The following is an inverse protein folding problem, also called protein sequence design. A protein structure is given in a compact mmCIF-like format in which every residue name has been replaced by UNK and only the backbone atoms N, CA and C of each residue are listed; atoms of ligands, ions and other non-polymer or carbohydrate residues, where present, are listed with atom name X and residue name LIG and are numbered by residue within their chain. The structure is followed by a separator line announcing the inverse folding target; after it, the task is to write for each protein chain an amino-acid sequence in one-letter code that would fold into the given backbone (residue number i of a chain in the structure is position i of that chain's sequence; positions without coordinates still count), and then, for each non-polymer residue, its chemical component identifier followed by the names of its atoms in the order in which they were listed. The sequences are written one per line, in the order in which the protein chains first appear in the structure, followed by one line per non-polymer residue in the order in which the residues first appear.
data_IF_458076190751
#
_entry.id   IF_458076190751
#
_cell.length_a   1.000
_cell.length_b   1.000
_cell.length_c   1.000
_cell.angle_alpha   90.00
_cell.angle_beta   90.00
_cell.angle_gamma   90.00
#
_symmetry.space_group_name_H-M   'P 1'
#
loop_
_entity.id
_entity.type
_entity.pdbx_description
1 polymer ?
#
# COMPACT_ATOMS: atom_id res chain seq x y z
N UNK A 1 -19.07 41.42 -12.66
CA UNK A 1 -20.13 40.90 -11.93
C UNK A 1 -19.47 39.19 -11.32
N UNK A 2 -19.45 39.29 -10.25
CA UNK A 2 -18.98 37.84 -9.62
C UNK A 2 -20.18 37.21 -9.51
N UNK A 3 -20.12 35.86 -10.34
CA UNK A 3 -21.47 34.96 -10.90
C UNK A 3 -21.66 33.86 -9.37
N UNK A 4 -22.89 33.51 -9.35
CA UNK A 4 -23.59 32.46 -8.34
C UNK A 4 -22.42 31.19 -8.02
N UNK A 5 -22.12 31.27 -6.95
CA UNK A 5 -20.98 30.01 -6.23
C UNK A 5 -22.10 28.64 -6.09
N UNK A 6 -21.38 27.37 -6.50
CA UNK A 6 -22.57 26.33 -6.30
C UNK A 6 -22.32 26.00 -4.61
N UNK A 7 -22.65 26.61 -3.74
CA UNK A 7 -23.08 25.80 -2.49
C UNK A 7 -23.17 24.53 -2.73
N UNK A 8 -24.38 24.13 -3.26
CA UNK A 8 -25.05 22.68 -2.41
C UNK A 8 -24.33 21.49 -2.93
N UNK A 9 -22.92 21.67 -3.46
CA UNK A 9 -22.04 20.83 -3.77
C UNK A 9 -21.37 20.10 -2.50
N UNK A 10 -20.79 21.34 -1.58
CA UNK A 10 -20.34 20.75 -0.37
C UNK A 10 -21.02 20.35 0.91
N UNK A 11 -22.10 20.52 1.08
CA UNK A 11 -22.99 19.68 1.72
C UNK A 11 -23.50 18.19 1.15
N UNK A 12 -23.07 18.12 0.29
CA UNK A 12 -23.35 16.55 0.29
C UNK A 12 -21.99 15.86 0.39
N UNK A 13 -20.88 16.61 0.67
CA UNK A 13 -19.88 15.94 0.73
C UNK A 13 -19.55 15.54 2.41
N UNK A 14 -20.35 16.56 3.35
CA UNK A 14 -20.14 16.11 4.35
C UNK A 14 -21.07 15.25 4.90
N UNK A 15 -22.23 15.16 4.57
CA UNK A 15 -23.27 13.96 4.92
C UNK A 15 -22.83 12.59 4.37
N UNK A 16 -21.85 12.41 3.63
CA UNK A 16 -21.26 11.44 3.16
C UNK A 16 -20.26 10.71 4.03
N UNK A 17 -19.27 11.51 5.18
CA UNK A 17 -18.93 11.61 6.03
C UNK A 17 -19.06 11.03 7.11
N UNK A 18 -20.09 11.54 7.66
CA UNK A 18 -20.86 11.31 9.01
C UNK A 18 -21.56 9.89 9.20
N UNK A 19 -22.08 9.47 8.08
CA UNK A 19 -22.42 8.17 7.76
C UNK A 19 -21.99 6.89 7.95
N UNK A 20 -20.24 6.84 7.05
CA UNK A 20 -19.01 5.58 7.62
C UNK A 20 -18.62 5.76 9.21
N UNK A 21 -18.60 6.49 10.06
CA UNK A 21 -18.60 6.37 11.41
C UNK A 21 -19.68 5.84 12.05
N UNK A 22 -20.79 6.15 11.90
CA UNK A 22 -22.26 5.36 12.61
C UNK A 22 -22.20 3.70 12.45
N UNK A 23 -21.77 2.93 11.23
CA UNK A 23 -21.90 1.84 10.46
C UNK A 23 -21.14 1.17 11.29
N UNK A 24 -19.91 1.39 11.54
CA UNK A 24 -18.61 0.79 12.25
C UNK A 24 -18.55 0.05 13.55
N UNK A 25 -20.26 0.60 14.43
CA UNK A 25 -19.90 0.32 15.56
C UNK A 25 -21.01 -0.70 15.82
N UNK A 26 -21.90 -1.67 15.18
CA UNK A 26 -22.87 -2.10 15.56
C UNK A 26 -22.65 -3.96 14.96
N UNK A 27 -22.66 -4.77 15.84
CA UNK A 27 -22.83 -6.04 15.13
C UNK A 27 -23.77 -6.44 15.52
N UNK A 28 -24.49 -7.01 14.06
CA UNK A 28 -25.62 -7.12 14.30
C UNK A 28 -25.98 -8.86 14.73
N UNK A 29 -26.67 -9.00 15.50
CA UNK A 29 -27.11 -10.46 16.34
C UNK A 29 -27.82 -11.10 15.12
N UNK A 30 -27.52 -12.39 14.59
CA UNK A 30 -28.35 -12.32 13.64
C UNK A 30 -29.89 -13.46 14.21
N UNK A 31 -31.07 -12.58 13.72
CA UNK A 31 -32.42 -13.38 13.62
C UNK A 31 -32.48 -13.86 12.05
N UNK A 32 -32.33 -15.01 11.61
CA UNK A 32 -32.86 -15.81 10.87
C UNK A 32 -34.50 -15.12 10.69
N UNK A 33 -35.01 -14.67 9.33
CA UNK A 33 -36.06 -14.89 8.60
C UNK A 33 -35.70 -15.07 7.15
N UNK A 34 -37.21 -15.23 6.64
CA UNK A 34 -37.03 -16.03 5.10
C UNK A 34 -36.78 -15.55 4.13
N UNK A 35 -35.82 -16.05 3.18
CA UNK A 35 -35.63 -15.63 1.89
C UNK A 35 -36.99 -15.22 0.80
N UNK A 36 -37.01 -14.32 0.09
CA UNK A 36 -37.83 -14.22 -0.70
C UNK A 36 -37.73 -15.01 -2.23
N UNK A 37 -38.66 -16.32 -2.82
CA UNK A 37 -38.40 -16.54 -3.92
C UNK A 37 -38.26 -15.97 -5.14
N UNK A 38 -37.47 -15.89 -5.72
CA UNK A 38 -37.65 -14.97 -7.06
C UNK A 38 -37.80 -15.93 -8.24
N UNK A 39 -38.33 -15.64 -8.90
CA UNK A 39 -39.11 -16.73 -10.59
C UNK A 39 -37.88 -16.61 -11.33
N UNK A 40 -38.15 -18.28 -11.64
CA UNK A 40 -36.93 -18.99 -12.40
C UNK A 40 -37.49 -18.23 -14.11
N UNK A 41 -35.92 -17.92 -14.36
CA UNK A 41 -35.91 -17.30 -15.88
C UNK A 41 -35.16 -18.56 -16.82
N UNK A 42 -35.59 -18.55 -17.94
CA UNK A 42 -35.42 -19.93 -18.77
C UNK A 42 -34.18 -20.02 -19.18
N UNK A 43 -33.60 -21.36 -18.50
CA UNK A 43 -32.03 -21.80 -19.53
C UNK A 43 -31.91 -21.67 -20.93
N UNK A 44 -30.78 -20.94 -21.36
CA UNK A 44 -30.66 -21.68 -22.62
C UNK A 44 -30.09 -23.05 -22.72
N UNK A 45 -30.09 -23.68 -23.96
CA UNK A 45 -30.35 -25.11 -24.30
C UNK A 45 -28.24 -25.24 -24.18
N UNK A 46 -28.14 -26.40 -23.91
CA UNK A 46 -27.24 -27.72 -24.47
C UNK A 46 -26.09 -27.41 -25.43
N UNK A 47 -25.17 -26.99 -25.65
CA UNK A 47 -24.28 -27.82 -26.94
C UNK A 47 -23.23 -28.47 -26.17
N UNK A 48 -23.99 -29.72 -26.76
CA UNK A 48 -23.24 -31.21 -27.08
C UNK A 48 -21.75 -31.08 -27.53
N UNK A 49 -20.74 -30.82 -26.21
CA UNK A 49 -19.24 -30.74 -27.09
C UNK A 49 -18.35 -32.02 -26.10
N UNK A 50 -18.70 -32.98 -26.60
CA UNK A 50 -17.68 -34.33 -26.44
C UNK A 50 -15.95 -33.59 -26.75
N UNK A 51 -15.41 -33.70 -25.89
CA UNK A 51 -13.61 -33.15 -25.93
C UNK A 51 -13.48 -34.90 -25.13
N UNK A 52 -12.42 -35.41 -25.91
CA UNK A 52 -11.80 -36.44 -25.12
C UNK A 52 -11.23 -36.40 -23.55
N UNK A 53 -10.91 -37.30 -22.54
CA UNK A 53 -10.56 -37.09 -21.68
C UNK A 53 -8.79 -37.31 -21.61
N UNK A 54 -8.24 -35.75 -21.19
CA UNK A 54 -7.12 -35.52 -21.70
C UNK A 54 -6.14 -35.95 -19.88
N UNK A 55 -4.95 -36.88 -19.79
CA UNK A 55 -4.48 -37.26 -18.60
C UNK A 55 -4.31 -36.03 -17.48
N UNK A 56 -4.39 -36.17 -16.43
CA UNK A 56 -3.80 -34.95 -15.30
C UNK A 56 -2.33 -35.35 -15.31
N UNK A 57 -1.84 -34.05 -15.36
CA UNK A 57 -0.31 -34.07 -15.17
C UNK A 57 -0.09 -34.43 -13.80
N UNK A 58 0.87 -35.11 -14.00
CA UNK A 58 1.80 -35.64 -12.39
C UNK A 58 2.33 -34.34 -12.23
N UNK A 59 2.64 -33.75 -11.16
CA UNK A 59 3.16 -32.93 -10.43
C UNK A 59 4.37 -33.10 -10.00
N UNK A 60 5.10 -32.91 -10.30
CA UNK A 60 6.52 -33.54 -9.21
C UNK A 60 6.35 -32.97 -8.06
N UNK A 61 6.12 -34.32 -7.39
CA UNK A 61 6.62 -33.75 -5.94
C UNK A 61 7.79 -32.66 -5.06
N UNK A 62 7.68 -31.53 -4.97
CA UNK A 62 8.48 -30.38 -4.73
C UNK A 62 8.94 -30.98 -3.11
N UNK A 63 9.90 -31.55 -3.23
CA UNK A 63 10.21 -32.06 -1.77
C UNK A 63 10.27 -30.33 -0.71
N UNK A 64 9.52 -30.63 0.02
CA UNK A 64 9.54 -29.85 1.17
C UNK A 64 10.84 -29.78 2.09
N UNK A 65 12.45 -29.04 1.66
CA UNK A 65 13.12 -29.39 2.83
C UNK A 65 12.50 -28.96 4.47
N UNK A 66 11.99 -29.94 4.73
CA UNK A 66 11.84 -29.58 6.62
C UNK A 66 13.20 -29.06 6.96
N UNK A 67 13.39 -27.73 7.31
CA UNK A 67 14.12 -27.23 8.27
C UNK A 67 14.47 -27.73 9.26
N UNK A 68 14.99 -28.79 9.89
CA UNK A 68 15.47 -29.54 10.64
C UNK A 68 15.85 -28.67 11.94
N UNK A 69 14.80 -28.24 13.06
CA UNK A 69 15.12 -27.72 14.07
C UNK A 69 16.38 -27.80 14.62
N UNK A 70 17.09 -27.02 15.08
CA UNK A 70 18.65 -26.63 15.72
C UNK A 70 18.52 -27.24 17.26
N UNK A 71 19.06 -28.38 17.75
CA UNK A 71 19.02 -28.56 18.85
C UNK A 71 19.78 -27.75 19.47
N UNK A 72 19.37 -26.45 20.40
CA UNK A 72 20.43 -25.76 21.49
C UNK A 72 20.97 -27.14 22.34
N UNK A 73 22.24 -27.18 21.92
CA UNK A 73 23.49 -27.91 23.04
C UNK A 73 23.69 -27.14 23.62
N UNK A 74 22.96 -27.23 24.98
CA UNK A 74 23.58 -26.19 26.04
C UNK A 74 24.90 -26.97 26.70
N UNK A 75 25.88 -26.17 25.97
CA UNK A 75 27.42 -26.93 26.69
C UNK A 75 27.55 -26.48 28.24
N UNK A 76 27.87 -27.35 29.15
CA UNK A 76 28.10 -27.32 30.57
C UNK A 76 29.22 -26.31 30.66
N UNK A 77 29.44 -25.77 31.73
CA UNK A 77 30.86 -25.27 32.02
C UNK A 77 31.52 -26.06 32.43
N UNK A 78 32.45 -26.72 32.34
CA UNK A 78 33.44 -27.61 32.86
C UNK A 78 35.13 -27.48 33.07
N UNK A 79 35.70 -27.13 34.14
CA UNK A 79 37.13 -26.95 34.36
C UNK A 79 38.36 -26.73 33.19
N UNK A 80 38.62 -25.67 33.69
CA UNK A 80 40.43 -25.78 33.72
C UNK A 80 41.29 -27.21 33.34
N UNK A 81 41.77 -27.10 32.29
CA UNK A 81 43.21 -27.94 32.25
C UNK A 81 43.97 -27.25 31.01
N UNK A 82 44.73 -26.68 31.93
CA UNK A 82 46.36 -25.92 30.79
C UNK A 82 47.22 -27.29 30.50
N UNK A 83 46.70 -27.62 28.87
CA UNK A 83 47.98 -28.32 28.47
C UNK A 83 48.09 -27.67 27.42
N UNK A 84 49.18 -27.10 27.35
CA UNK A 84 50.35 -26.28 25.84
C UNK A 84 50.57 -27.29 25.77
N UNK A 85 50.31 -28.08 24.29
CA UNK A 85 50.33 -28.84 23.41
C UNK A 85 51.01 -28.53 21.96
N UNK A 86 52.30 -27.81 21.83
CA UNK A 86 52.74 -27.84 20.26
C UNK A 86 52.25 -28.99 19.58
N UNK A 87 51.71 -28.57 18.50
CA UNK A 87 51.34 -29.32 17.26
C UNK A 87 51.37 -29.09 16.78
N UNK A 88 52.45 -29.15 15.77
CA UNK A 88 52.85 -28.47 14.43
C UNK A 88 51.99 -28.88 13.02
N UNK A 89 51.83 -28.39 12.62
CA UNK A 89 51.32 -28.32 10.86
C UNK A 89 50.59 -29.86 10.47
N UNK A 90 49.76 -29.91 10.23
CA UNK A 90 48.55 -29.88 9.47
C UNK A 90 48.05 -28.80 8.34
N UNK A 91 48.79 -28.39 6.97
CA UNK A 91 47.91 -27.59 6.21
C UNK A 91 46.60 -28.50 6.05
N UNK A 92 45.77 -28.12 6.60
CA UNK A 92 44.44 -28.56 5.94
C UNK A 92 43.68 -27.18 4.80
N UNK A 93 44.49 -27.18 3.75
CA UNK A 93 44.23 -26.66 2.59
C UNK A 93 42.72 -27.07 2.19
N UNK A 94 41.47 -26.83 3.16
CA UNK A 94 40.07 -26.60 2.68
C UNK A 94 39.80 -25.25 2.11
N UNK A 95 39.54 -25.55 1.27
CA UNK A 95 38.87 -24.10 -0.11
C UNK A 95 37.99 -24.35 1.08
N UNK A 96 37.82 -22.71 1.55
CA UNK A 96 36.83 -22.88 2.45
C UNK A 96 36.04 -21.83 1.20
N UNK A 97 34.75 -22.30 0.78
CA UNK A 97 33.74 -22.05 -0.27
C UNK A 97 33.55 -20.13 0.12
N UNK A 98 33.99 -18.86 -0.23
CA UNK A 98 33.07 -17.82 0.71
C UNK A 98 31.97 -17.94 0.67
N UNK A 99 31.93 -17.68 2.10
CA UNK A 99 30.38 -17.59 2.44
C UNK A 99 29.54 -16.51 1.14
N UNK A 100 29.98 -15.73 0.50
CA UNK A 100 29.24 -14.55 -0.31
C UNK A 100 28.40 -16.12 -1.79
N UNK A 101 29.67 -17.07 -1.50
CA UNK A 101 28.64 -17.91 -2.81
C UNK A 101 27.43 -18.59 -2.35
N UNK A 102 27.21 -19.01 -0.94
CA UNK A 102 26.38 -19.87 -0.56
C UNK A 102 24.81 -18.27 0.31
N UNK A 103 25.01 -17.54 -0.05
CA UNK A 103 24.30 -16.28 0.42
C UNK A 103 23.14 -16.53 -1.46
N UNK A 104 21.70 -16.42 -1.04
CA UNK A 104 20.95 -16.21 -2.28
C UNK A 104 21.01 -15.14 -2.39
N UNK A 105 21.11 -15.00 -3.81
CA UNK A 105 20.48 -13.18 -4.14
C UNK A 105 19.31 -12.63 -3.68
N UNK A 106 19.43 -11.40 -3.13
CA UNK A 106 17.85 -10.81 -2.83
C UNK A 106 17.07 -10.23 -3.95
N UNK A 107 17.82 -9.98 -5.04
CA UNK A 107 17.26 -9.86 -6.46
C UNK A 107 17.29 -10.66 -6.99
N UNK A 108 16.15 -11.50 -7.92
CA UNK A 108 16.27 -12.01 -9.56
C UNK A 108 15.72 -11.17 -10.43
N UNK A 109 16.03 -11.72 -11.27
CA UNK A 109 15.43 -11.68 -12.87
C UNK A 109 14.55 -12.59 -13.56
N UNK A 110 13.62 -12.84 -13.44
CA UNK A 110 12.85 -14.35 -14.67
C UNK A 110 13.03 -13.70 -16.11
N UNK A 111 13.90 -12.45 -16.65
CA UNK A 111 13.48 -12.15 -17.33
C UNK A 111 12.29 -10.84 -17.91
N UNK A 112 11.63 -10.81 -16.89
CA UNK A 112 10.55 -9.70 -16.99
C UNK A 112 10.60 -8.52 -16.34
N UNK A 113 12.10 -8.57 -15.43
CA UNK A 113 12.27 -7.77 -15.23
C UNK A 113 12.51 -7.77 -13.61
N UNK A 114 13.30 -7.09 -12.82
CA UNK A 114 14.24 -7.81 -12.08
C UNK A 114 13.03 -7.79 -10.48
N UNK A 115 13.34 -8.57 -9.52
CA UNK A 115 11.95 -8.91 -8.50
C UNK A 115 13.03 -9.35 -6.82
N UNK A 116 12.65 -8.49 -6.05
CA UNK A 116 13.26 -8.62 -4.52
C UNK A 116 12.70 -9.94 -4.17
N UNK A 117 13.49 -10.89 -3.55
CA UNK A 117 13.34 -11.83 -2.92
C UNK A 117 13.06 -11.60 -1.09
N UNK A 118 14.13 -10.82 -1.21
CA UNK A 118 14.09 -10.40 0.43
C UNK A 118 14.34 -9.13 0.29
N UNK A 119 13.00 -8.61 0.97
CA UNK A 119 12.70 -7.02 1.38
C UNK A 119 13.84 -6.49 2.27
N UNK A 120 14.38 -6.93 3.64
CA UNK A 120 14.92 -6.11 4.25
C UNK A 120 16.20 -6.58 3.59
N UNK A 121 17.17 -7.53 3.31
CA UNK A 121 18.22 -7.67 2.84
C UNK A 121 18.21 -6.51 1.05
N UNK A 122 17.32 -6.22 0.24
CA UNK A 122 17.23 -5.32 -0.41
C UNK A 122 17.50 -4.17 0.14
N UNK A 123 16.54 -3.42 1.19
CA UNK A 123 16.36 -2.24 1.99
C UNK A 123 17.83 -1.82 2.43
N UNK A 124 18.74 -2.86 2.66
CA UNK A 124 19.64 -2.39 3.94
C UNK A 124 21.17 -2.53 2.62
N UNK A 125 20.53 -2.81 1.19
CA UNK A 125 21.69 -2.83 0.79
C UNK A 125 22.02 -1.27 -0.67
N UNK A 126 22.80 -1.47 -1.07
CA UNK A 126 22.76 0.04 -2.12
C UNK A 126 21.96 0.20 -3.36
N UNK A 127 21.42 -1.55 -3.38
CA UNK A 127 20.26 -1.34 -4.64
C UNK A 127 19.04 -0.36 -4.70
N UNK A 128 19.16 -0.44 -2.66
CA UNK A 128 17.54 0.12 -2.58
C UNK A 128 17.81 1.86 -2.97
N UNK A 129 17.22 2.12 -3.84
CA UNK A 129 17.21 4.13 -3.63
C UNK A 129 17.00 4.49 -2.14
N UNK A 130 17.68 5.81 -1.93
CA UNK A 130 17.66 6.27 -0.61
C UNK A 130 16.14 6.82 -0.59
N UNK A 131 15.26 7.03 0.66
CA UNK A 131 14.38 8.13 1.22
C UNK A 131 14.63 9.91 0.36
N UNK A 132 13.78 9.96 -0.47
CA UNK A 132 13.55 11.74 -0.47
C UNK A 132 13.43 12.58 0.45
N UNK A 133 14.22 13.35 0.95
CA UNK A 133 13.70 14.48 1.98
C UNK A 133 13.47 15.67 1.76
N UNK A 134 13.16 15.56 0.04
CA UNK A 134 12.98 17.15 -0.65
C UNK A 134 11.50 17.49 -0.52
N UNK A 135 10.86 16.32 -0.28
CA UNK A 135 9.19 15.95 -0.46
C UNK A 135 8.76 16.06 0.58
N UNK A 136 8.06 16.71 1.44
CA UNK A 136 7.30 16.34 3.30
C UNK A 136 6.69 14.94 3.01
N UNK A 137 6.27 14.62 2.40
CA UNK A 137 5.42 13.22 2.26
C UNK A 137 6.30 11.93 2.65
N UNK A 138 7.10 12.13 1.45
CA UNK A 138 8.24 11.37 1.34
C UNK A 138 8.59 11.22 2.57
N UNK A 139 9.47 12.28 3.12
CA UNK A 139 10.05 12.41 4.33
C UNK A 139 9.13 12.08 5.86
N UNK A 140 8.18 12.53 6.15
CA UNK A 140 7.18 11.87 6.98
C UNK A 140 7.30 10.22 6.85
N UNK A 141 6.82 9.27 5.61
CA UNK A 141 7.03 8.36 5.39
C UNK A 141 8.42 7.54 5.70
N UNK A 142 9.43 8.34 5.34
CA UNK A 142 10.81 7.54 5.82
C UNK A 142 11.41 7.42 7.10
N UNK A 143 10.34 7.81 8.15
CA UNK A 143 10.32 7.63 9.92
C UNK A 143 10.52 6.13 10.02
N UNK A 144 11.20 5.85 10.70
CA UNK A 144 11.09 4.33 11.64
C UNK A 144 9.81 4.05 12.05
N UNK A 145 9.03 5.36 12.92
CA UNK A 145 7.51 5.02 13.41
C UNK A 145 6.84 5.21 12.73
N UNK A 146 6.70 5.51 11.58
CA UNK A 146 5.98 5.05 10.52
C UNK A 146 5.89 3.67 10.42
N UNK A 147 7.20 2.99 9.61
CA UNK A 147 7.09 1.54 9.73
C UNK A 147 6.97 0.75 10.73
N UNK A 148 7.07 1.19 12.09
CA UNK A 148 6.93 -0.17 12.98
C UNK A 148 4.95 0.10 13.34
N UNK A 149 4.65 1.36 12.80
CA UNK A 149 2.99 1.70 12.62
C UNK A 149 2.61 0.87 11.40
N UNK A 150 3.14 0.84 10.59
CA UNK A 150 2.53 -0.30 9.30
C UNK A 150 2.37 -1.59 9.75
N UNK A 151 3.80 -2.03 10.39
CA UNK A 151 4.12 -3.63 10.84
C UNK A 151 3.25 -3.84 11.83
N UNK A 152 2.06 -2.87 12.64
CA UNK A 152 1.08 -3.63 13.36
C UNK A 152 0.34 -3.87 12.34
N UNK A 153 -0.34 -3.53 11.16
CA UNK A 153 -1.63 -3.43 10.61
C UNK A 153 -1.52 -4.86 9.37
N UNK A 154 -0.29 -4.58 9.08
CA UNK A 154 0.46 -4.92 8.12
C UNK A 154 0.99 -6.28 7.45
N UNK A 155 1.11 -7.38 6.92
CA UNK A 155 2.57 -8.48 7.59
C UNK A 155 3.89 -8.02 6.84
N UNK A 156 4.53 -7.93 7.74
CA UNK A 156 5.91 -7.53 7.56
C UNK A 156 6.75 -6.85 6.33
N UNK A 157 6.44 -7.55 5.51
CA UNK A 157 7.06 -7.79 3.93
C UNK A 157 6.25 -6.67 3.37
N UNK A 158 5.10 -6.88 3.23
CA UNK A 158 3.95 -5.43 2.79
C UNK A 158 4.11 -4.43 3.34
N UNK A 159 3.98 -4.38 4.72
CA UNK A 159 4.82 -3.14 5.53
C UNK A 159 6.12 -2.26 5.39
N UNK A 160 7.16 -3.32 5.02
CA UNK A 160 8.51 -2.34 4.15
C UNK A 160 8.34 -2.49 2.82
N UNK A 161 7.75 -2.70 1.94
CA UNK A 161 7.32 -2.45 0.54
C UNK A 161 6.73 -1.17 0.48
N UNK A 162 5.86 -1.06 1.33
CA UNK A 162 4.54 0.12 1.62
C UNK A 162 5.72 1.05 1.83
N UNK A 163 6.03 1.40 2.99
CA UNK A 163 7.16 2.17 3.77
C UNK A 163 7.98 2.41 2.68
N UNK A 164 8.92 1.69 1.88
CA UNK A 164 9.71 1.77 0.62
C UNK A 164 9.01 2.69 -0.29
N UNK A 165 8.09 2.06 -0.61
CA UNK A 165 6.75 3.01 -1.74
C UNK A 165 6.58 4.10 -1.56
N UNK A 166 6.44 4.85 -0.35
CA UNK A 166 5.79 6.22 0.18
C UNK A 166 7.03 7.24 0.51
N UNK A 167 8.19 6.91 0.69
CA UNK A 167 9.39 7.19 1.31
C UNK A 167 10.13 7.91 0.33
N UNK A 168 10.08 7.10 -1.27
CA UNK A 168 10.57 7.39 -2.16
C UNK A 168 9.53 8.17 -3.49
N UNK A 169 10.15 9.28 -4.23
CA UNK A 169 9.78 9.75 -4.88
C UNK A 169 9.26 9.25 -5.78
N UNK A 170 10.09 8.08 -6.85
CA UNK A 170 10.03 6.97 -8.29
C UNK A 170 10.19 5.91 -8.09
N UNK A 171 11.42 5.21 -6.97
CA UNK A 171 11.49 3.94 -7.20
C UNK A 171 10.30 3.42 -6.50
N UNK A 172 10.09 2.44 -7.20
CA UNK A 172 8.71 1.67 -6.37
C UNK A 172 9.36 -0.16 -6.90
N UNK A 173 8.79 -1.24 -5.67
CA UNK A 173 8.91 -2.71 -5.28
C UNK A 173 7.10 -2.50 -5.43
N UNK A 174 6.83 -3.69 -6.35
CA UNK A 174 5.39 -4.25 -6.57
C UNK A 174 5.32 -5.07 -4.99
N UNK A 175 4.02 -4.77 -4.70
CA UNK A 175 3.42 -5.43 -3.42
C UNK A 175 2.91 -7.20 -4.38
N UNK A 176 2.51 -7.04 -5.06
CA UNK A 176 2.06 -8.10 -5.56
C UNK A 176 2.85 -9.59 -6.44
N UNK A 177 3.99 -8.64 -6.88
CA UNK A 177 4.99 -9.34 -7.35
C UNK A 177 6.39 -8.98 -7.43
N UNK A 178 6.81 -8.25 -6.46
CA UNK A 178 7.96 -8.20 -6.13
C UNK A 178 8.73 -7.24 -6.77
N UNK A 179 8.23 -7.01 -8.36
CA UNK A 179 8.97 -6.50 -8.91
C UNK A 179 9.56 -4.91 -9.22
N UNK A 180 10.90 -5.10 -9.03
CA UNK A 180 11.46 -3.10 -9.04
C UNK A 180 10.83 -2.61 -10.27
N UNK A 181 10.66 -1.28 -10.30
CA UNK A 181 10.29 -0.58 -11.53
C UNK A 181 10.16 0.95 -11.00
N UNK A 182 10.51 2.12 -12.12
CA UNK A 182 10.01 3.38 -11.55
C UNK A 182 8.59 3.77 -12.02
N UNK A 183 8.04 4.86 -11.14
CA UNK A 183 6.76 5.41 -11.71
C UNK A 183 6.91 5.54 -13.24
N UNK A 184 6.16 5.70 -13.66
CA UNK A 184 5.58 5.71 -15.30
C UNK A 184 6.02 5.06 -16.01
N UNK A 185 6.65 3.76 -15.37
CA UNK A 185 7.24 2.51 -16.47
C UNK A 185 6.43 2.04 -17.00
N UNK A 186 6.15 1.68 -17.97
CA UNK A 186 5.58 0.47 -18.50
C UNK A 186 5.82 -1.11 -18.49
N UNK A 187 5.64 -2.02 -18.05
CA UNK A 187 6.06 -2.83 -17.79
C UNK A 187 6.23 -3.95 -19.28
N UNK A 188 6.38 -5.09 -19.22
CA UNK A 188 5.82 -6.38 -19.94
C UNK A 188 5.53 -6.94 -18.90
N UNK A 189 4.08 -7.49 -19.65
CA UNK A 189 2.85 -8.00 -19.00
C UNK A 189 3.59 -9.76 -18.25
N UNK A 190 3.07 -10.03 -17.07
CA UNK A 190 3.56 -11.46 -17.12
C UNK A 190 3.27 -12.42 -17.30
N UNK A 191 2.09 -12.18 -18.81
CA UNK A 191 1.37 -13.22 -19.60
C UNK A 191 2.42 -13.39 -20.98
N UNK A 192 3.03 -12.66 -21.10
CA UNK A 192 3.55 -12.95 -22.72
C UNK A 192 4.70 -13.23 -22.90
N UNK A 193 5.37 -14.11 -21.93
CA UNK A 193 6.23 -15.19 -22.63
C UNK A 193 6.69 -15.98 -23.57
N UNK A 194 5.47 -16.02 -24.28
CA UNK A 194 5.49 -16.84 -25.34
C UNK A 194 5.57 -16.01 -27.04
N UNK A 195 5.56 -14.62 -27.25
CA UNK A 195 5.72 -13.74 -27.86
C UNK A 195 7.03 -13.68 -28.25
N UNK A 196 8.05 -14.33 -28.76
CA UNK A 196 9.33 -13.20 -28.67
C UNK A 196 9.32 -13.04 -30.51
N UNK A 197 8.18 -13.25 -31.40
CA UNK A 197 7.83 -12.85 -32.57
C UNK A 197 6.69 -11.81 -32.61
N UNK A 198 5.99 -10.79 -31.64
CA UNK A 198 5.30 -9.66 -31.90
C UNK A 198 5.60 -8.77 -32.15
N UNK A 199 6.62 -8.03 -33.64
CA UNK A 199 7.21 -6.95 -32.91
C UNK A 199 6.36 -5.59 -32.16
N UNK A 200 7.09 -5.13 -31.70
CA UNK A 200 7.02 -3.93 -30.81
C UNK A 200 5.74 -3.01 -31.13
N UNK A 201 4.70 -3.31 -30.01
CA UNK A 201 3.99 -2.46 -30.29
C UNK A 201 3.88 -0.84 -30.04
N UNK A 202 4.36 -0.02 -30.97
CA UNK A 202 5.00 0.96 -30.46
C UNK A 202 3.86 2.38 -30.02
N UNK A 203 2.73 1.32 -30.24
CA UNK A 203 1.49 2.73 -29.83
C UNK A 203 0.55 2.24 -29.02
N UNK A 204 1.13 1.22 -27.81
CA UNK A 204 0.62 1.42 -26.46
C UNK A 204 0.77 2.25 -25.72
N UNK A 205 -0.39 3.14 -25.80
CA UNK A 205 -0.73 4.37 -25.05
C UNK A 205 -0.96 3.66 -23.84
N UNK A 206 0.01 3.93 -22.44
CA UNK A 206 -0.28 3.92 -21.11
C UNK A 206 -1.46 4.39 -20.61
N UNK A 207 -1.76 3.36 -19.93
CA UNK A 207 -3.33 4.22 -19.62
C UNK A 207 -3.18 4.64 -18.56
N UNK A 208 -3.83 5.89 -18.73
CA UNK A 208 -3.59 6.95 -17.43
C UNK A 208 -3.42 6.44 -16.07
N UNK A 209 -4.21 5.56 -15.90
CA UNK A 209 -4.51 5.17 -14.85
C UNK A 209 -3.88 4.00 -13.80
N UNK A 210 -3.04 3.73 -15.20
CA UNK A 210 -1.73 3.22 -14.90
C UNK A 210 -0.49 3.74 -13.66
N UNK A 211 -0.11 4.73 -14.52
CA UNK A 211 0.38 6.05 -13.47
C UNK A 211 -0.06 5.97 -12.10
N UNK A 212 -1.80 6.91 -12.12
CA UNK A 212 -2.02 6.70 -10.93
C UNK A 212 -2.13 5.58 -10.04
N UNK A 213 -2.34 4.65 -10.48
CA UNK A 213 -2.38 3.03 -9.73
C UNK A 213 -0.48 3.00 -9.08
N UNK A 214 -0.14 3.43 -9.81
CA UNK A 214 1.52 2.97 -9.47
C UNK A 214 1.89 3.86 -8.16
N UNK A 215 1.50 5.50 -8.22
CA UNK A 215 1.67 6.32 -7.25
C UNK A 215 0.37 5.78 -6.21
N UNK A 216 -0.29 5.14 -6.37
CA UNK A 216 -1.54 5.26 -4.98
C UNK A 216 -1.11 3.94 -4.44
N UNK A 217 -0.44 2.57 -5.17
CA UNK A 217 -0.74 1.28 -4.30
C UNK A 217 1.04 0.86 -4.40
N UNK A 218 1.88 1.45 -5.27
CA UNK A 218 2.61 0.92 -5.94
C UNK A 218 2.90 -0.65 -6.97
N UNK A 219 1.35 -0.94 -7.70
CA UNK A 219 1.21 -2.08 -8.50
C UNK A 219 1.26 -1.49 -9.61
N UNK A 220 3.01 -2.74 -10.26
CA UNK A 220 3.52 -2.08 -11.65
C UNK A 220 1.96 -2.27 -12.92
N UNK A 221 1.09 -3.16 -12.87
CA UNK A 221 0.19 -3.86 -13.32
C UNK A 221 -1.35 -3.76 -13.34
N UNK A 222 -1.98 -3.67 -13.95
CA UNK A 222 -3.63 -4.60 -14.60
C UNK A 222 -3.77 -5.71 -13.36
N UNK A 223 -2.91 -6.52 -13.62
CA UNK A 223 -2.64 -7.80 -13.56
C UNK A 223 -2.58 -8.40 -12.19
N UNK A 224 -1.26 -7.04 -11.40
CA UNK A 224 -1.04 -7.29 -10.19
C UNK A 224 -2.35 -6.79 -9.33
N UNK A 225 -2.84 -5.65 -10.00
CA UNK A 225 -4.01 -5.18 -8.94
C UNK A 225 -4.98 -5.90 -9.09
N UNK A 226 -5.98 -6.89 -9.72
CA UNK A 226 -6.35 -7.72 -9.74
C UNK A 226 -6.25 -9.04 -8.83
N UNK A 227 -4.84 -9.46 -8.79
CA UNK A 227 -4.15 -10.01 -7.40
C UNK A 227 -4.82 -9.46 -6.23
N UNK A 228 -4.30 -8.56 -6.18
CA UNK A 228 -4.25 -7.59 -5.04
C UNK A 228 -6.12 -7.12 -4.61
N UNK A 229 -6.89 -7.10 -5.75
CA UNK A 229 -7.89 -6.70 -5.39
C UNK A 229 -9.30 -7.64 -5.68
N UNK A 230 -8.46 -9.23 -5.51
CA UNK A 230 -9.38 -10.47 -5.40
C UNK A 230 -10.41 -10.58 -4.29
N UNK A 231 -10.16 -10.09 -3.60
CA UNK A 231 -10.94 -10.24 -1.99
C UNK A 231 -12.24 -9.29 -2.28
N UNK A 232 -11.94 -8.33 -3.88
CA UNK A 232 -13.36 -7.54 -3.43
C UNK A 232 -13.63 -7.48 -5.18
N UNK A 233 -14.13 -8.39 -5.55
CA UNK A 233 -14.38 -8.77 -7.27
C UNK A 233 -15.66 -7.32 -7.60
N UNK A 234 -16.48 -6.89 -6.91
CA UNK A 234 -17.10 -5.70 -7.14
C UNK A 234 -16.41 -4.49 -7.22
N UNK A 235 -15.42 -4.40 -6.47
CA UNK A 235 -14.41 -2.99 -6.25
C UNK A 235 -13.53 -2.79 -7.72
N UNK A 236 -13.14 -4.27 -7.90
CA UNK A 236 -11.70 -3.58 -9.24
C UNK A 236 -12.03 -3.01 -10.02
N UNK A 237 -13.16 -2.57 -11.11
CA UNK A 237 -13.31 -1.56 -11.94
C UNK A 237 -13.13 -0.49 -11.30
N UNK A 238 -13.71 -0.21 -9.93
CA UNK A 238 -14.26 1.23 -9.75
C UNK A 238 -12.79 1.69 -8.79
N UNK A 239 -11.85 1.09 -8.51
CA UNK A 239 -11.16 1.13 -7.67
C UNK A 239 -9.53 1.61 -8.25
N UNK A 240 -9.40 0.92 -9.53
CA UNK A 240 -8.21 0.71 -10.54
C UNK A 240 -7.71 2.55 -10.78
N UNK A 241 -6.85 3.06 -9.97
CA UNK A 241 -6.52 4.37 -10.57
C UNK A 241 -7.22 5.31 -10.10
N UNK A 242 -8.01 5.11 -8.94
CA UNK A 242 -8.93 5.89 -8.30
C UNK A 242 -8.34 6.02 -6.66
N UNK A 243 -8.27 7.21 -6.16
CA UNK A 243 -8.41 7.75 -4.93
C UNK A 243 -9.33 8.27 -3.97
N UNK A 244 -9.52 8.40 -2.58
CA UNK A 244 -10.74 8.45 -2.01
C UNK A 244 -11.84 9.16 -2.67
N UNK A 245 -11.16 10.13 -2.93
CA UNK A 245 -11.77 11.66 -3.48
C UNK A 245 -12.83 10.95 -4.83
N UNK A 246 -12.48 9.89 -5.49
CA UNK A 246 -12.91 9.35 -6.44
C UNK A 246 -13.81 8.47 -6.37
N UNK A 247 -13.89 7.51 -5.37
CA UNK A 247 -15.17 6.44 -5.25
C UNK A 247 -16.71 7.33 -4.10
N UNK A 248 -17.36 6.41 -4.96
CA UNK A 248 -18.58 6.51 -4.21
C UNK A 248 -18.54 5.56 -2.79
N UNK A 249 -19.50 6.13 -2.47
CA UNK A 249 -20.13 5.11 -1.38
C UNK A 249 -20.12 3.56 -1.67
N UNK A 250 -20.81 3.10 -2.56
CA UNK A 250 -21.17 1.66 -2.87
C UNK A 250 -19.99 1.19 -3.57
N UNK A 251 -18.88 1.75 -3.67
CA UNK A 251 -17.85 1.49 -4.34
C UNK A 251 -16.70 0.85 -2.46
N UNK A 252 -16.74 2.27 -1.79
CA UNK A 252 -16.42 1.89 -0.29
C UNK A 252 -17.26 1.43 0.41
N UNK A 253 -18.59 0.82 0.35
CA UNK A 253 -19.10 -0.29 0.90
C UNK A 253 -18.57 -1.75 0.80
N UNK A 254 -18.27 -2.21 -0.43
CA UNK A 254 -17.65 -3.13 -1.26
C UNK A 254 -16.18 -3.13 -0.75
N UNK A 255 -15.64 -2.32 -0.58
CA UNK A 255 -14.17 -2.82 -0.08
C UNK A 255 -14.06 -2.46 1.21
N UNK A 256 -14.97 -1.99 2.33
CA UNK A 256 -15.49 -1.87 3.60
C UNK A 256 -15.96 -3.23 4.46
N UNK A 257 -16.57 -4.09 3.08
CA UNK A 257 -17.10 -5.20 3.24
C UNK A 257 -16.25 -6.65 3.81
N UNK A 258 -16.53 -7.78 4.28
CA UNK A 258 -15.71 -8.86 4.35
C UNK A 258 -14.73 -9.97 3.54
N UNK A 259 -14.47 -9.13 2.38
CA UNK A 259 -13.99 -9.55 0.83
C UNK A 259 -15.40 -10.84 0.40
N UNK A 260 -14.64 -11.38 -0.26
CA UNK A 260 -15.00 -12.78 -0.60
C UNK A 260 -14.73 -14.24 0.44
N UNK A 261 -13.93 -14.02 1.38
CA UNK A 261 -13.31 -15.06 2.05
C UNK A 261 -12.21 -15.52 1.78
N UNK A 262 -12.12 -15.54 -0.06
CA UNK A 262 -11.44 -16.76 -0.65
C UNK A 262 -10.12 -17.05 -0.72
N UNK A 263 -9.44 -15.53 -0.14
CA UNK A 263 -7.56 -16.01 0.22
C UNK A 263 -7.12 -15.56 2.18
N UNK A 264 -7.32 -16.47 1.82
CA UNK A 264 -6.93 -16.61 3.87
C UNK A 264 -5.25 -16.04 3.72
N UNK A 265 -4.50 -16.33 2.92
CA UNK A 265 -3.29 -15.65 2.56
C UNK A 265 -3.30 -15.19 1.50
N UNK A 266 -3.89 -13.93 1.55
CA UNK A 266 -3.79 -12.41 0.34
C UNK A 266 -1.82 -11.94 0.83
N UNK A 267 -1.53 -12.07 1.54
CA UNK A 267 -0.25 -11.53 1.96
C UNK A 267 -0.68 -10.04 2.52
N UNK A 268 -1.97 -9.60 3.10
CA UNK A 268 -2.51 -7.81 3.22
C UNK A 268 -2.79 -7.61 2.50
N UNK A 269 -2.48 -7.73 0.94
CA UNK A 269 -2.35 -6.90 -0.27
C UNK A 269 -3.84 -6.10 -0.45
N UNK A 270 -5.33 -6.73 -0.01
CA UNK A 270 -6.81 -6.09 0.49
C UNK A 270 -6.86 -5.42 0.89
N UNK A 271 -5.79 -5.36 2.01
CA UNK A 271 -5.64 -4.29 3.29
C UNK A 271 -4.99 -3.38 2.42
N UNK A 272 -3.85 -3.09 2.17
CA UNK A 272 -3.06 -2.62 1.77
C UNK A 272 -3.68 -2.05 0.37
N UNK A 273 -4.20 -2.07 -0.46
CA UNK A 273 -5.51 -1.72 -1.23
C UNK A 273 -6.36 -0.43 -0.47
N UNK A 274 -6.99 -1.57 0.25
CA UNK A 274 -7.80 -0.08 1.04
C UNK A 274 -7.02 0.88 1.82
N UNK A 275 -5.65 0.69 2.48
CA UNK A 275 -5.21 1.78 2.89
C UNK A 275 -4.78 2.58 1.78
N UNK A 276 -4.28 2.20 0.98
CA UNK A 276 -3.27 3.09 -0.12
C UNK A 276 -4.33 4.17 -0.89
N UNK A 277 -6.23 3.60 -0.96
CA UNK A 277 -6.64 4.49 -1.52
C UNK A 277 -7.34 5.78 -0.30
N UNK A 278 -7.17 5.84 0.81
CA UNK A 278 -7.45 6.85 2.01
C UNK A 278 -5.86 7.57 1.80
N UNK A 279 -5.94 9.31 1.83
CA UNK A 279 -5.04 9.86 1.91
C UNK A 279 -3.95 9.98 2.58
N UNK A 280 -4.19 9.55 3.58
CA UNK A 280 -2.63 9.21 5.26
C UNK A 280 -2.74 7.77 5.49
N UNK A 281 -3.49 6.92 4.49
CA UNK A 281 -3.59 5.59 4.06
C UNK A 281 -4.96 5.01 4.78
N UNK A 282 -5.24 6.13 5.91
CA UNK A 282 -6.50 5.13 6.61
C UNK A 282 -6.06 5.19 8.21
N UNK A 283 -4.44 5.88 8.62
CA UNK A 283 -4.06 5.72 9.99
C UNK A 283 -4.36 6.57 10.71
N UNK A 284 -4.95 7.73 10.56
CA UNK A 284 -5.89 8.48 11.70
C UNK A 284 -6.90 7.35 12.12
N UNK A 285 -7.97 6.73 11.20
CA UNK A 285 -9.17 6.51 11.84
C UNK A 285 -8.32 5.15 12.28
N UNK A 286 -7.53 4.39 12.31
CA UNK A 286 -6.88 3.10 12.75
C UNK A 286 -6.24 3.24 13.63
N UNK A 287 -5.76 4.42 14.25
CA UNK A 287 -5.05 4.55 15.56
C UNK A 287 -5.92 5.42 16.40
N UNK A 288 -6.51 6.29 16.14
CA UNK A 288 -7.37 7.76 16.88
C UNK A 288 -8.94 7.28 16.45
N UNK A 289 -9.48 6.25 17.03
CA UNK A 289 -11.09 5.84 16.75
C UNK A 289 -12.10 6.57 17.31
N UNK A 290 -11.60 7.15 18.77
CA UNK A 290 -12.20 7.93 19.95
C UNK A 290 -11.58 9.66 19.34
N UNK A 291 -11.27 9.75 18.43
CA UNK A 291 -11.09 11.41 18.39
C UNK A 291 -12.15 11.83 16.65
N UNK A 292 -12.64 12.38 17.56
CA UNK A 292 -13.80 13.20 16.27
C UNK A 292 -13.11 14.04 15.69
N UNK A 293 -12.10 14.14 14.95
CA UNK A 293 -10.88 14.64 13.64
C UNK A 293 -11.88 15.34 12.76
N UNK A 294 -13.45 15.53 12.57
CA UNK A 294 -14.28 16.51 12.00
C UNK A 294 -14.73 17.85 12.85
N UNK A 295 -14.46 18.38 14.03
CA UNK A 295 -14.48 19.58 14.43
C UNK A 295 -14.30 20.01 13.58
N UNK A 296 -14.37 20.96 12.85
CA UNK A 296 -14.53 22.35 11.60
C UNK A 296 -14.31 23.60 12.90
N UNK A 297 -12.97 23.63 12.80
CA UNK A 297 -13.90 25.49 13.87
C UNK A 297 -14.83 26.08 13.76
N UNK A 298 -15.30 25.79 15.25
CA UNK A 298 -16.76 26.58 15.13
C UNK A 298 -16.22 27.96 15.18
N UNK A 299 -16.45 28.35 13.65
CA UNK A 299 -16.86 30.19 13.29
C UNK A 299 -18.13 31.10 13.70
N UNK A 300 -18.27 30.59 14.83
CA UNK A 300 -19.23 30.87 15.52
C UNK A 300 -18.54 32.01 16.34
N UNK A 301 -17.66 32.05 16.95
CA UNK A 301 -16.63 32.98 17.86
C UNK A 301 -16.67 34.05 17.52
N UNK A 302 -17.47 34.96 16.95
CA UNK A 302 -17.59 36.26 16.06
C UNK A 302 -17.18 37.29 17.70
N UNK A 303 -15.92 37.78 17.32
CA UNK A 303 -16.14 38.93 18.99
C UNK A 303 -16.46 40.01 18.82
N UNK A 304 -18.06 39.86 19.07
CA UNK A 304 -18.83 41.71 18.68
C UNK A 304 -17.56 42.15 19.30
N UNK A 305 -16.93 43.12 19.50
CA UNK A 305 -16.52 44.31 19.91
C UNK A 305 -15.88 45.55 19.10
N UNK A 306 -16.44 46.40 19.58
CA UNK A 306 -16.79 47.69 19.16
C UNK A 306 -16.15 48.27 18.09
N UNK A 307 -17.22 48.89 17.52
CA UNK A 307 -17.42 50.45 16.52
C UNK A 307 -16.45 51.68 17.29
N UNK A 308 -15.47 52.14 16.28
CA UNK A 308 -15.29 53.75 16.45
C UNK A 308 -13.91 54.17 15.95
N UNK A 309 -14.32 54.98 14.83
CA UNK A 309 -13.50 56.25 13.97
C UNK A 309 -12.30 56.48 13.95
N UNK A 310 -11.41 56.62 13.00
CA UNK A 310 -11.88 57.41 11.64
C UNK A 310 -10.66 57.62 10.77
N UNK A 311 -11.09 58.17 9.44
CA UNK A 311 -10.25 59.14 8.64
C UNK A 311 -9.59 58.79 7.92
N UNK A 312 -9.04 58.33 6.35
CA UNK A 312 -8.20 58.49 5.12
C UNK A 312 -7.28 59.16 5.31
N UNK A 313 -6.16 59.88 4.37
CA UNK A 313 -6.12 59.48 3.15
C UNK A 313 -5.14 59.05 2.28
N UNK A 314 -5.24 58.82 1.37
CA UNK A 314 -4.48 58.88 -0.64
C UNK A 314 -3.38 57.77 -0.54
N UNK A 315 -3.75 57.09 -1.41
CA UNK A 315 -3.13 57.01 -2.62
C UNK A 315 -1.51 56.31 -2.97
N UNK A 316 -1.14 55.68 -3.34
CA UNK A 316 -0.12 55.73 -4.98
C UNK A 316 -0.58 54.04 -5.14
N UNK A 317 -0.14 54.49 -6.94
CA UNK A 317 -0.13 53.28 -7.94
C UNK A 317 1.24 52.19 -7.60
N UNK A 318 1.28 51.17 -7.66
CA UNK A 318 2.32 50.30 -8.47
C UNK A 318 1.25 48.82 -9.30
N UNK A 319 2.09 48.35 -10.27
CA UNK A 319 1.95 47.73 -11.23
C UNK A 319 2.41 46.51 -10.64
N UNK A 320 2.16 45.09 -11.17
CA UNK A 320 2.76 43.64 -11.43
C UNK A 320 1.97 42.49 -10.64
N UNK A 321 2.05 41.79 -11.68
CA UNK A 321 2.47 40.18 -11.48
C UNK A 321 1.23 38.96 -10.66
N UNK A 322 0.61 38.58 -11.38
CA UNK A 322 -0.36 37.32 -10.84
C UNK A 322 0.60 36.05 -10.48
N UNK A 323 1.19 35.78 -10.08
CA UNK A 323 1.32 34.33 -10.14
C UNK A 323 0.54 33.07 -9.49
N UNK A 324 0.83 31.97 -9.70
CA UNK A 324 -0.37 30.92 -8.90
C UNK A 324 -0.08 31.25 -7.72
N UNK A 325 -1.28 30.63 -6.82
CA UNK A 325 -1.55 30.20 -5.57
C UNK A 325 -2.65 28.91 -5.84
N UNK A 326 -2.34 27.69 -5.53
CA UNK A 326 -3.36 26.53 -5.62
C UNK A 326 -2.58 24.64 -4.90
N UNK A 327 -1.76 25.14 -3.77
CA UNK A 327 -1.63 24.03 -2.90
C UNK A 327 -1.23 24.50 -1.01
N UNK A 328 -2.36 25.03 -0.55
CA UNK A 328 -2.48 24.98 0.90
C UNK A 328 -3.14 24.56 2.05
N UNK A 329 -3.90 23.02 1.36
CA UNK A 329 -4.52 22.52 2.06
C UNK A 329 -4.57 21.38 2.75
N UNK A 330 -3.39 20.71 2.59
CA UNK A 330 -2.46 19.60 3.01
C UNK A 330 -1.60 19.72 4.06
N UNK A 331 -1.27 20.47 4.35
CA UNK A 331 -0.18 21.00 5.42
C UNK A 331 -0.69 21.10 6.90
N UNK A 332 -1.57 21.29 7.37
CA UNK A 332 -2.22 21.68 8.43
C UNK A 332 -2.83 20.50 8.79
N UNK A 333 -3.13 19.68 8.11
CA UNK A 333 -3.71 18.10 8.37
C UNK A 333 -2.22 17.32 8.74
N UNK A 334 -0.96 17.57 8.27
CA UNK A 334 0.01 16.89 8.50
C UNK A 334 0.85 17.25 9.91
N UNK A 335 0.83 18.44 9.94
CA UNK A 335 1.46 19.34 11.46
C UNK A 335 0.80 18.37 12.04
N UNK A 336 -0.72 18.36 12.52
CA UNK A 336 -1.60 17.76 13.37
C UNK A 336 -0.74 16.75 14.24
N UNK A 337 -0.56 15.44 13.23
CA UNK A 337 -0.09 13.92 13.40
C UNK A 337 1.11 13.69 13.82
N UNK A 338 2.50 15.35 13.35
CA UNK A 338 3.76 14.91 14.21
C UNK A 338 3.40 15.35 15.53
N UNK A 339 2.94 16.05 15.82
CA UNK A 339 2.51 16.60 17.68
C UNK A 339 2.09 15.57 18.31
N UNK A 340 1.59 14.68 17.49
CA UNK A 340 0.65 13.80 18.44
C UNK A 340 1.72 12.34 18.38
N UNK A 341 2.64 12.13 17.26
CA UNK A 341 3.44 10.95 17.58
C UNK A 341 4.32 11.10 18.70
N UNK A 342 4.87 12.41 18.65
CA UNK A 342 5.84 12.92 19.71
C UNK A 342 5.39 12.82 21.26
N UNK A 343 4.16 12.32 21.38
CA UNK A 343 3.37 12.28 22.83
C UNK A 343 3.12 10.77 23.09
N UNK A 344 3.01 9.86 22.14
CA UNK A 344 2.80 8.75 21.99
C UNK A 344 4.42 7.85 22.25
N UNK A 345 5.59 7.88 21.83
CA UNK A 345 6.59 7.83 22.02
C UNK A 345 7.51 8.08 23.56
N UNK A 346 7.03 9.39 23.89
CA UNK A 346 7.24 9.42 25.71
C UNK A 346 6.73 8.81 26.59
N UNK A 347 5.15 8.01 26.58
CA UNK A 347 4.46 7.13 26.97
C UNK A 347 4.98 5.68 26.89
N UNK A 348 6.09 5.10 26.42
CA UNK A 348 6.47 3.73 26.65
C UNK A 348 7.92 3.78 26.87
#
# INVERSE_FOLDING_TARGET
MPGPRNIKKKKQVQAKKTRRTETSGKAPELEASPAPQLDALPVPSQIDSSQPAAHPPVIPDRLYAHETHDRIYVHDPHDDSSSESDTCGTDDDREVIPLALLTEPFIHDPGSGPRVRDTRAFLASSFAAPASLDDPLCAEFAQDEMLEMLSTILPEETALILWYNRSRKTARVCPACQRLYRLGDVLPDHLDHEKENSEPRVDAQSSPYLLHEQELSGLCSPVCFIVASFNYPGAIRSTWGRGEEELDDETWDMLDGPGAGAAKNDMGLGLLLKMTRCSDLGLGELFFPDEDMDGEPDEGAVCEDDEATEMTPKAVRTTGIREQEGSQSVSSELEGLQLRMEDLVVCR
#
